data_IF_649570628012
#
_entry.id   IF_649570628012
#
_cell.length_a   1.000
_cell.length_b   1.000
_cell.length_c   1.000
_cell.angle_alpha   90.00
_cell.angle_beta   90.00
_cell.angle_gamma   90.00
#
_symmetry.space_group_name_H-M   'P 1'
#
loop_
_entity.id
_entity.type
_entity.pdbx_description
1 polymer ?
#
# COMPACT_ATOMS: atom_id res chain seq x y z
N UNK A 1 1.42 8.63 18.13
CA UNK A 1 1.96 7.65 18.75
C UNK A 1 2.70 6.76 17.72
N UNK A 2 4.38 6.76 18.01
CA UNK A 2 5.29 5.99 17.06
C UNK A 2 5.56 4.58 17.28
N UNK A 3 5.48 3.75 16.06
CA UNK A 3 6.13 2.48 16.05
C UNK A 3 7.57 2.23 16.58
N UNK A 4 7.19 1.47 17.85
CA UNK A 4 8.93 1.13 18.24
C UNK A 4 9.76 0.02 17.65
N UNK A 5 9.30 -0.65 17.58
CA UNK A 5 9.99 -2.02 17.09
C UNK A 5 9.21 -2.89 16.01
N UNK A 6 9.86 -4.25 15.36
CA UNK A 6 9.39 -5.10 14.91
C UNK A 6 10.12 -6.17 15.34
N UNK A 7 8.93 -6.71 15.55
CA UNK A 7 8.79 -8.60 16.26
C UNK A 7 8.80 -9.68 15.46
N UNK A 8 9.24 -10.40 15.88
CA UNK A 8 9.07 -12.04 14.82
C UNK A 8 8.53 -13.13 16.08
N UNK A 9 7.45 -13.58 15.86
CA UNK A 9 7.17 -14.61 16.79
C UNK A 9 7.30 -15.97 16.06
N UNK A 10 7.29 -16.80 17.06
CA UNK A 10 6.76 -18.31 16.08
C UNK A 10 5.30 -18.30 16.64
N UNK A 11 4.85 -19.82 15.78
CA UNK A 11 3.30 -19.89 15.97
C UNK A 11 3.07 -20.07 17.28
N UNK A 12 3.85 -20.60 18.16
CA UNK A 12 3.59 -20.50 19.91
C UNK A 12 3.74 -19.57 20.38
N UNK A 13 3.62 -18.33 19.66
CA UNK A 13 3.88 -16.86 20.07
C UNK A 13 5.33 -16.77 20.87
N UNK A 14 6.38 -17.27 20.69
CA UNK A 14 7.02 -16.87 21.62
C UNK A 14 8.30 -16.42 20.89
N UNK A 15 8.93 -14.85 21.35
CA UNK A 15 9.25 -14.01 20.19
C UNK A 15 11.02 -14.59 20.41
N UNK A 16 10.74 -14.45 19.40
CA UNK A 16 12.51 -14.96 18.39
C UNK A 16 13.55 -14.12 18.28
N UNK A 17 12.73 -12.78 17.79
CA UNK A 17 13.60 -11.52 17.29
C UNK A 17 12.91 -10.49 17.61
N UNK A 18 13.27 -9.30 18.24
CA UNK A 18 12.85 -7.97 18.10
C UNK A 18 14.17 -7.29 17.69
N UNK A 19 13.69 -5.88 16.89
CA UNK A 19 14.20 -5.12 16.36
C UNK A 19 13.92 -3.56 16.48
N UNK A 20 14.43 -3.09 17.39
CA UNK A 20 14.20 -1.45 17.85
C UNK A 20 14.30 -0.84 16.27
N UNK A 21 12.78 0.10 16.07
CA UNK A 21 13.03 1.19 15.00
C UNK A 21 13.73 2.20 15.38
N UNK A 22 14.77 2.79 14.68
CA UNK A 22 15.15 4.39 14.63
C UNK A 22 14.50 4.97 14.14
N UNK A 23 13.46 5.61 14.67
CA UNK A 23 12.52 6.82 13.29
C UNK A 23 13.14 8.05 13.28
N UNK A 24 14.35 8.62 13.67
CA UNK A 24 15.78 9.29 13.33
C UNK A 24 15.51 9.22 11.68
N UNK A 25 16.07 7.90 11.18
CA UNK A 25 16.04 8.38 9.47
C UNK A 25 15.59 8.56 8.44
N UNK A 26 13.95 8.23 8.94
CA UNK A 26 13.00 8.21 7.41
C UNK A 26 12.17 9.54 7.43
N UNK A 27 12.31 10.28 8.67
CA UNK A 27 12.00 12.10 8.88
C UNK A 27 10.75 12.15 8.84
N UNK A 28 9.77 10.68 8.98
CA UNK A 28 8.70 10.76 9.30
C UNK A 28 7.70 9.17 9.74
N UNK A 29 6.95 9.27 10.13
CA UNK A 29 6.37 8.14 10.71
C UNK A 29 6.08 7.24 9.54
N UNK A 30 6.04 5.88 9.50
CA UNK A 30 5.95 4.74 8.13
C UNK A 30 4.27 5.05 8.17
N UNK A 31 3.57 5.56 8.41
CA UNK A 31 2.11 5.81 7.79
C UNK A 31 1.39 6.80 7.61
N UNK A 32 1.14 6.97 6.16
CA UNK A 32 0.57 7.97 5.74
C UNK A 32 1.29 9.43 5.25
N UNK A 33 1.84 9.14 3.77
CA UNK A 33 2.03 10.43 3.26
C UNK A 33 0.71 10.53 1.61
N UNK A 34 -0.24 11.12 2.31
CA UNK A 34 -1.45 11.62 1.13
C UNK A 34 -1.00 13.41 1.08
N UNK A 35 -0.31 13.93 0.99
CA UNK A 35 0.23 15.31 0.98
C UNK A 35 -0.58 15.90 -0.20
N UNK A 36 -0.98 14.93 -1.15
CA UNK A 36 -1.57 15.81 -2.31
C UNK A 36 -3.16 16.27 -1.98
N UNK A 37 -3.52 16.06 -0.91
CA UNK A 37 -5.07 17.02 -0.56
C UNK A 37 -5.19 17.65 0.86
N UNK A 38 -3.99 17.83 1.34
CA UNK A 38 -3.68 18.36 2.81
C UNK A 38 -4.54 20.22 2.51
N UNK A 39 -5.28 20.41 3.25
CA UNK A 39 -5.55 21.77 3.25
C UNK A 39 -4.82 22.89 3.62
N UNK A 40 -3.50 22.54 4.21
CA UNK A 40 -2.36 23.37 4.37
C UNK A 40 -1.32 23.57 3.00
N UNK A 41 -2.02 23.17 1.87
CA UNK A 41 -1.15 23.47 0.81
C UNK A 41 -1.30 25.20 0.25
N UNK A 42 -0.58 25.56 -0.25
CA UNK A 42 -1.19 26.75 -0.96
C UNK A 42 -2.21 26.64 -2.19
N UNK A 43 -2.97 27.27 -1.78
CA UNK A 43 -3.82 27.28 -3.17
C UNK A 43 -3.82 27.50 -4.52
N UNK A 44 -2.44 27.76 -4.67
CA UNK A 44 -1.98 28.47 -6.30
C UNK A 44 -0.75 27.38 -6.89
N UNK A 45 -0.56 25.94 -6.42
CA UNK A 45 0.91 25.48 -7.47
C UNK A 45 0.02 24.78 -8.37
N UNK A 46 -1.23 23.82 -8.41
CA UNK A 46 -1.60 23.11 -9.44
C UNK A 46 -3.34 23.21 -9.24
N UNK A 47 -3.72 23.07 -10.70
CA UNK A 47 -4.93 22.81 -10.92
C UNK A 47 -5.20 21.43 -11.00
N UNK A 48 -6.15 21.40 -9.84
CA UNK A 48 -6.40 19.68 -9.38
C UNK A 48 -7.89 19.25 -9.83
N UNK A 49 -8.01 18.62 -10.98
CA UNK A 49 -9.38 18.02 -11.50
C UNK A 49 -9.31 16.65 -10.78
N UNK A 50 -10.58 16.48 -10.25
CA UNK A 50 -10.52 15.21 -9.45
C UNK A 50 -11.70 14.57 -10.62
N UNK A 51 -11.78 13.16 -10.08
CA UNK A 51 -12.86 12.30 -11.26
C UNK A 51 -12.68 12.49 -12.44
N UNK A 52 -11.37 12.66 -12.92
CA UNK A 52 -10.83 12.84 -14.22
C UNK A 52 -10.03 11.79 -15.08
N UNK A 53 -10.36 10.47 -14.62
CA UNK A 53 -9.69 9.25 -15.37
C UNK A 53 -9.53 9.35 -16.70
N UNK A 54 -8.22 9.11 -16.48
CA UNK A 54 -7.03 9.32 -18.13
C UNK A 54 -7.73 7.56 -18.28
N UNK A 55 -7.87 7.72 -19.74
CA UNK A 55 -8.07 6.34 -20.15
C UNK A 55 -6.91 6.10 -21.25
N UNK A 56 -6.27 7.00 -22.09
CA UNK A 56 -5.19 6.66 -23.28
C UNK A 56 -4.55 8.03 -23.53
N UNK A 57 -3.46 8.04 -23.90
CA UNK A 57 -2.67 9.04 -24.24
C UNK A 57 -1.69 9.10 -25.97
N UNK A 58 -1.72 10.16 -26.69
CA UNK A 58 -1.02 9.70 -27.61
C UNK A 58 0.30 10.49 -27.64
N UNK A 59 1.10 9.90 -27.82
CA UNK A 59 2.65 10.74 -27.33
C UNK A 59 2.88 11.39 -28.33
N UNK A 60 2.19 12.13 -29.88
CA UNK A 60 2.41 12.22 -31.03
C UNK A 60 1.57 13.89 -31.06
N UNK A 61 0.74 13.43 -30.36
CA UNK A 61 -0.12 14.67 -30.29
C UNK A 61 -0.27 15.69 -29.02
N UNK A 62 0.28 14.91 -28.04
CA UNK A 62 0.96 14.90 -26.30
C UNK A 62 -0.69 15.26 -25.89
N UNK A 63 -1.73 14.76 -26.24
CA UNK A 63 -3.40 14.65 -25.52
C UNK A 63 -3.64 13.55 -24.80
N UNK A 64 -4.34 13.52 -23.59
CA UNK A 64 -4.26 12.95 -22.60
C UNK A 64 -6.04 12.73 -22.84
N UNK A 65 -6.76 11.68 -23.53
CA UNK A 65 -7.63 11.17 -23.36
C UNK A 65 -8.68 10.98 -21.47
N UNK A 66 -9.23 11.99 -22.09
CA UNK A 66 -10.28 11.27 -19.84
C UNK A 66 -11.43 10.29 -20.46
N UNK A 67 -12.23 9.35 -19.58
CA UNK A 67 -13.06 8.70 -19.74
C UNK A 67 -14.62 9.74 -20.04
N UNK A 68 -14.86 10.85 -19.46
CA UNK A 68 -15.80 11.76 -20.12
C UNK A 68 -15.63 12.16 -21.40
N UNK A 69 -14.95 11.88 -21.71
CA UNK A 69 -14.91 12.03 -23.88
C UNK A 69 -14.13 13.34 -23.85
N UNK A 70 -13.67 13.96 -22.31
CA UNK A 70 -12.76 15.25 -22.91
C UNK A 70 -11.39 14.62 -22.76
N UNK A 71 -10.55 16.30 -23.37
CA UNK A 71 -9.43 15.85 -23.46
C UNK A 71 -8.40 17.00 -22.86
N UNK A 72 -7.08 16.69 -22.18
CA UNK A 72 -6.18 17.77 -21.90
C UNK A 72 -5.02 17.18 -22.90
N UNK A 73 -4.33 18.51 -23.50
CA UNK A 73 -3.27 18.80 -23.89
C UNK A 73 -1.85 19.68 -23.06
N UNK A 74 -0.85 19.14 -23.08
CA UNK A 74 0.49 19.41 -22.29
C UNK A 74 1.75 19.14 -23.57
N UNK A 75 2.73 19.91 -22.95
CA UNK A 75 4.07 20.02 -23.14
C UNK A 75 4.88 18.76 -22.60
N UNK A 76 4.45 18.29 -21.39
CA UNK A 76 5.10 17.37 -20.89
C UNK A 76 4.06 16.27 -20.18
N UNK A 77 3.95 15.23 -19.87
CA UNK A 77 2.97 14.47 -19.18
C UNK A 77 3.75 13.67 -18.37
N UNK A 78 3.26 13.33 -17.12
CA UNK A 78 3.96 12.91 -16.41
C UNK A 78 2.57 11.51 -15.64
N UNK A 79 3.28 10.51 -16.19
CA UNK A 79 2.39 9.19 -16.01
C UNK A 79 2.94 8.76 -14.77
N UNK A 80 2.06 9.20 -14.04
CA UNK A 80 2.04 8.69 -11.89
C UNK A 80 0.80 8.35 -12.10
N UNK A 81 0.28 7.10 -12.53
CA UNK A 81 -1.37 6.63 -12.84
C UNK A 81 -1.24 5.14 -12.00
N UNK A 82 -0.26 4.45 -11.35
CA UNK A 82 -0.29 3.51 -10.70
C UNK A 82 0.18 2.33 -11.45
N UNK A 83 0.32 1.05 -10.94
CA UNK A 83 0.38 -0.37 -11.65
C UNK A 83 -0.32 -0.24 -13.34
N UNK A 84 -1.68 0.22 -13.03
CA UNK A 84 -2.38 -0.16 -14.34
C UNK A 84 -2.64 1.08 -15.21
N UNK A 85 -0.96 1.59 -15.46
CA UNK A 85 -0.77 2.60 -16.34
C UNK A 85 -1.60 2.46 -17.58
N UNK A 86 -2.33 3.49 -17.81
CA UNK A 86 -2.23 3.79 -19.44
C UNK A 86 -1.37 4.29 -20.01
N UNK A 87 -0.72 5.11 -19.35
CA UNK A 87 0.34 5.85 -20.27
C UNK A 87 1.21 5.34 -20.35
N UNK A 88 2.06 3.96 -19.28
CA UNK A 88 2.84 3.25 -19.29
C UNK A 88 2.98 1.83 -21.15
N UNK A 89 1.70 2.01 -21.18
CA UNK A 89 1.03 0.78 -22.21
C UNK A 89 1.67 1.75 -23.43
N UNK A 90 1.09 2.98 -23.80
CA UNK A 90 1.42 3.69 -24.90
C UNK A 90 2.72 4.12 -25.23
N UNK A 91 3.94 4.16 -23.81
CA UNK A 91 5.27 4.28 -23.62
C UNK A 91 5.94 3.33 -24.36
N UNK A 92 5.41 1.87 -24.38
CA UNK A 92 6.17 0.90 -24.12
C UNK A 92 5.29 0.30 -25.31
N UNK A 93 4.59 0.78 -25.99
CA UNK A 93 4.13 0.43 -27.13
C UNK A 93 4.55 0.20 -28.46
N UNK A 94 5.28 -1.29 -29.31
CA UNK A 94 5.89 -2.07 -30.12
C UNK A 94 7.70 -2.12 -29.45
N UNK A 95 7.45 -2.24 -28.35
CA UNK A 95 8.93 -2.75 -27.58
C UNK A 95 8.68 -4.01 -27.12
N UNK A 96 10.07 -4.57 -26.98
CA UNK A 96 9.61 -5.94 -26.77
C UNK A 96 9.36 -5.84 -24.93
N UNK A 97 9.08 -5.18 -24.84
CA UNK A 97 8.20 -5.07 -22.71
C UNK A 97 6.31 -4.85 -23.62
N UNK A 98 6.28 -4.96 -24.67
CA UNK A 98 4.76 -4.78 -24.57
C UNK A 98 4.26 -6.04 -24.54
N UNK A 99 3.08 -5.58 -23.41
CA UNK A 99 2.30 -6.71 -23.29
C UNK A 99 2.72 -7.32 -21.79
N UNK A 100 3.95 -7.71 -21.72
CA UNK A 100 4.20 -8.14 -20.05
C UNK A 100 4.10 -7.58 -18.99
N UNK A 101 3.37 -8.77 -19.21
CA UNK A 101 2.53 -9.16 -17.34
C UNK A 101 3.48 -9.17 -16.33
N UNK A 102 2.94 -8.97 -15.08
CA UNK A 102 3.41 -8.99 -13.64
C UNK A 102 3.79 -10.89 -13.38
N UNK A 103 4.27 -11.21 -13.12
CA UNK A 103 4.71 -12.86 -12.85
C UNK A 103 4.21 -13.20 -11.44
N UNK A 104 3.32 -13.76 -10.96
CA UNK A 104 2.43 -13.97 -10.25
C UNK A 104 3.20 -14.65 -9.20
N UNK A 105 3.44 -13.90 -7.63
CA UNK A 105 4.37 -15.03 -6.39
C UNK A 105 4.27 -16.24 -6.05
N UNK A 106 2.28 -16.64 -6.14
CA UNK A 106 1.71 -17.25 -5.59
C UNK A 106 1.37 -17.37 -3.84
N UNK A 107 1.57 -16.20 -3.82
CA UNK A 107 1.03 -15.59 -2.19
C UNK A 107 -0.25 -14.38 -2.67
N UNK A 108 -0.95 -14.58 -1.12
CA UNK A 108 -1.76 -13.06 -1.71
C UNK A 108 -1.62 -12.58 -0.05
N UNK A 109 -1.93 -11.53 -0.05
CA UNK A 109 -2.18 -11.00 1.28
C UNK A 109 -3.68 -9.89 1.34
N UNK A 110 -3.87 -10.59 2.49
CA UNK A 110 -5.31 -9.68 2.74
C UNK A 110 -5.20 -9.38 4.18
N UNK A 111 -5.44 -7.40 3.57
CA UNK A 111 -5.74 -6.72 4.85
C UNK A 111 -6.40 -6.17 5.42
N UNK A 112 -6.58 -5.86 5.95
CA UNK A 112 -7.59 -5.59 7.93
C UNK A 112 -7.89 -4.13 8.03
N UNK A 113 -8.01 -3.29 8.68
CA UNK A 113 -8.01 -2.15 9.41
C UNK A 113 -8.87 -2.28 10.46
N UNK A 114 -8.64 -2.88 12.00
CA UNK A 114 -9.20 -2.85 13.41
C UNK A 114 -8.86 -1.12 13.96
N UNK A 115 -10.46 -1.24 14.27
CA UNK A 115 -10.67 0.33 15.72
C UNK A 115 -10.24 -0.47 16.72
N UNK A 116 -9.66 0.33 17.32
CA UNK A 116 -9.19 -0.52 18.55
C UNK A 116 -9.98 0.19 19.75
N UNK A 117 -11.21 1.24 19.66
CA UNK A 117 -12.19 1.33 20.83
C UNK A 117 -13.63 -0.12 20.60
N UNK A 118 -13.30 -0.23 19.01
CA UNK A 118 -14.06 -1.81 19.19
C UNK A 118 -13.83 -2.50 19.12
N UNK A 119 -12.34 -3.34 20.00
CA UNK A 119 -12.08 -4.17 20.41
C UNK A 119 -12.06 -3.92 22.10
N UNK A 120 -13.77 -4.66 22.35
CA UNK A 120 -14.04 -4.48 23.87
C UNK A 120 -12.93 -5.44 24.49
N UNK A 121 -13.05 -6.44 24.18
CA UNK A 121 -11.76 -7.76 24.66
C UNK A 121 -11.10 -8.91 23.43
N UNK A 122 -9.81 -8.99 24.14
CA UNK A 122 -8.82 -9.75 22.76
C UNK A 122 -8.66 -11.13 23.94
N UNK A 123 -8.85 -12.26 23.93
CA UNK A 123 -8.45 -13.53 24.50
C UNK A 123 -7.56 -13.93 23.60
N UNK A 124 -5.62 -13.18 23.98
CA UNK A 124 -4.31 -13.40 23.39
C UNK A 124 -4.01 -13.01 24.59
N UNK A 125 -2.55 -13.65 24.75
CA UNK A 125 -1.41 -13.60 25.91
C UNK A 125 -0.74 -12.08 25.44
N UNK A 126 -0.58 -11.34 26.37
CA UNK A 126 -0.19 -9.38 26.50
C UNK A 126 1.14 -9.89 26.05
N UNK A 127 2.33 -10.92 26.50
CA UNK A 127 3.39 -11.17 25.81
C UNK A 127 3.25 -11.37 24.21
N UNK A 128 2.44 -12.12 23.20
CA UNK A 128 1.56 -12.10 22.08
C UNK A 128 1.16 -10.80 21.68
N UNK A 129 0.44 -9.99 21.95
CA UNK A 129 -0.39 -9.48 21.52
C UNK A 129 -0.84 -8.49 22.74
N UNK A 130 -0.29 -6.74 22.40
CA UNK A 130 -1.13 -6.25 23.67
C UNK A 130 -1.62 -5.02 22.68
N UNK A 131 -2.70 -4.25 22.81
CA UNK A 131 -3.33 -2.95 22.11
C UNK A 131 -2.18 -1.88 22.60
N UNK A 132 -1.77 -1.66 23.57
CA UNK A 132 -1.13 -1.02 24.32
C UNK A 132 0.66 -0.42 24.08
N UNK A 133 0.59 -1.74 22.96
CA UNK A 133 2.19 -1.94 22.55
C UNK A 133 2.00 -1.88 21.18
N UNK A 134 2.60 -0.65 20.77
CA UNK A 134 3.14 -0.03 19.61
C UNK A 134 4.45 -1.01 18.98
N UNK A 135 3.78 -1.79 18.57
CA UNK A 135 4.77 -2.75 18.14
C UNK A 135 4.18 -3.68 16.95
N UNK A 136 5.15 -3.58 15.64
CA UNK A 136 4.69 -4.29 14.53
C UNK A 136 5.08 -5.59 15.20
N UNK A 137 4.05 -6.56 14.78
CA UNK A 137 4.28 -7.95 15.09
C UNK A 137 3.85 -8.84 14.30
N UNK A 138 5.23 -9.74 13.69
CA UNK A 138 4.81 -10.65 12.22
C UNK A 138 5.37 -12.47 13.23
N UNK A 139 4.02 -12.52 12.93
CA UNK A 139 4.05 -14.33 13.50
C UNK A 139 4.09 -14.99 12.31
N UNK A 140 5.31 -15.96 12.26
CA UNK A 140 5.97 -17.01 11.20
C UNK A 140 5.84 -18.29 11.28
N UNK A 141 4.93 -19.05 10.61
CA UNK A 141 4.38 -19.74 10.19
C UNK A 141 5.48 -20.92 9.53
N UNK A 142 4.95 -21.73 8.97
CA UNK A 142 5.86 -22.22 7.53
C UNK A 142 5.66 -21.92 6.00
N UNK A 143 4.48 -21.62 5.54
CA UNK A 143 4.13 -20.95 4.24
C UNK A 143 3.33 -19.71 4.54
N UNK A 144 2.73 -19.00 5.59
CA UNK A 144 2.01 -18.28 5.93
C UNK A 144 2.27 -17.39 7.55
N UNK A 145 2.46 -15.91 7.36
CA UNK A 145 2.64 -14.81 8.01
C UNK A 145 1.54 -13.79 8.30
N UNK A 146 1.07 -13.56 9.69
CA UNK A 146 0.68 -12.42 10.10
C UNK A 146 1.23 -11.50 10.46
N UNK A 147 0.96 -10.41 10.36
CA UNK A 147 1.44 -8.96 10.04
C UNK A 147 0.99 -8.21 11.35
N UNK A 148 0.84 -7.15 12.43
CA UNK A 148 -0.41 -6.71 13.26
C UNK A 148 0.87 -5.68 13.59
N UNK A 149 0.24 -4.39 12.85
CA UNK A 149 1.15 -3.14 13.52
C UNK A 149 0.04 -2.21 13.61
N UNK A 150 0.37 -1.22 14.93
CA UNK A 150 -0.03 0.04 15.34
C UNK A 150 -0.41 0.94 13.75
N UNK A 151 -1.60 1.37 13.33
CA UNK A 151 -1.62 2.45 12.48
C UNK A 151 -2.39 3.52 12.88
N UNK A 152 -2.83 5.01 12.37
CA UNK A 152 -3.02 6.26 12.84
C UNK A 152 -2.64 6.50 14.11
N UNK A 153 -1.19 6.27 14.47
CA UNK A 153 -0.35 6.89 15.44
C UNK A 153 -0.94 5.86 16.77
N UNK A 154 -1.33 5.01 16.38
CA UNK A 154 -2.12 3.68 17.45
C UNK A 154 -3.49 3.99 18.02
N UNK A 155 -4.49 4.71 17.02
CA UNK A 155 -6.21 4.74 16.94
C UNK A 155 -6.09 2.49 16.11
N UNK A 156 -5.71 2.29 15.62
CA UNK A 156 -6.03 1.21 14.68
C UNK A 156 -4.76 0.20 14.66
N UNK A 157 -5.18 -0.98 14.35
CA UNK A 157 -4.33 -2.04 14.35
C UNK A 157 -4.47 -2.66 12.44
N UNK A 158 -3.45 -2.53 11.61
CA UNK A 158 -3.40 -2.87 10.72
C UNK A 158 -3.10 -4.38 10.29
N UNK A 159 -3.86 -5.29 9.80
CA UNK A 159 -3.32 -7.07 10.11
C UNK A 159 -3.40 -7.57 8.61
N UNK A 160 -1.89 -7.52 8.41
CA UNK A 160 -1.77 -8.34 7.23
C UNK A 160 -1.41 -10.26 7.32
N UNK A 161 -2.34 -11.05 6.30
CA UNK A 161 -1.95 -12.14 6.37
C UNK A 161 -1.62 -12.55 5.05
N UNK A 162 -0.10 -12.96 4.94
CA UNK A 162 0.07 -13.40 3.79
C UNK A 162 0.68 -15.16 3.74
N UNK A 163 -0.36 -15.40 2.92
CA UNK A 163 -0.71 -17.16 2.66
C UNK A 163 -0.56 -17.40 1.69
N UNK A 164 0.04 -18.78 1.46
CA UNK A 164 0.08 -19.24 -0.08
C UNK A 164 -1.87 -18.92 -0.91
N UNK A 165 -1.14 -18.95 -2.10
CA UNK A 165 -2.70 -18.74 -3.05
C UNK A 165 -2.18 -20.06 -4.18
N UNK A 166 -2.85 -21.10 -4.33
CA UNK A 166 -2.98 -21.76 -5.02
C UNK A 166 -3.66 -21.56 -6.22
N UNK A 167 -4.32 -20.48 -6.46
CA UNK A 167 -5.58 -20.14 -7.74
C UNK A 167 -3.97 -18.92 -8.71
N UNK A 168 -3.12 -19.51 -9.18
CA UNK A 168 -2.20 -18.84 -10.37
C UNK A 168 -3.40 -18.71 -11.42
N UNK A 169 -3.93 -18.87 -11.93
CA UNK A 169 -4.60 -18.64 -13.40
C UNK A 169 -5.79 -17.78 -13.46
N UNK A 170 -6.08 -17.22 -12.08
CA UNK A 170 -7.02 -15.91 -12.25
C UNK A 170 -6.13 -14.61 -12.99
N UNK A 171 -5.95 -14.49 -13.92
CA UNK A 171 -5.86 -13.09 -14.44
C UNK A 171 -6.29 -11.91 -13.07
N UNK A 172 -4.88 -11.14 -12.89
CA UNK A 172 -5.20 -10.11 -11.79
C UNK A 172 -6.05 -9.65 -12.01
N UNK A 173 -7.55 -9.88 -11.31
CA UNK A 173 -8.55 -9.10 -10.76
C UNK A 173 -8.20 -7.73 -10.32
N UNK A 174 -7.07 -7.10 -9.97
CA UNK A 174 -6.79 -5.74 -9.22
C UNK A 174 -7.14 -4.65 -9.75
#
# INVERSE_FOLDING_TARGET
MVDKAFRLLNVEGKLQVEMKLNTSQFGADRMLYHPATSDNMPSSLAVIRTSSSVIGYNCDTRVVYLSNGSSVQGDVVIGADGIRSAIRDEVIKGSASEGLKAIPTGLSAYYILVEIDKLLKLDVLEDVFSLKRLVTTMIVGYDKRVIIGPGRGGEMFGLVYLIPNLNLNNESTS
#
